data_IF_326558915734
#
_entry.id   IF_326558915734
#
_cell.length_a   1.000
_cell.length_b   1.000
_cell.length_c   1.000
_cell.angle_alpha   90.00
_cell.angle_beta   90.00
_cell.angle_gamma   90.00
#
_symmetry.space_group_name_H-M   'P 1'
#
loop_
_entity.id
_entity.type
_entity.pdbx_description
1 polymer ?
#
# COMPACT_ATOMS: atom_id res chain seq x y z
N UNK A 1 2.25 13.33 9.21
CA UNK A 1 2.42 11.25 8.84
C UNK A 1 1.33 10.77 8.75
N UNK A 2 0.37 10.45 7.89
CA UNK A 2 -0.90 9.61 7.59
C UNK A 2 -0.53 8.05 8.15
N UNK A 3 -0.61 7.49 9.10
CA UNK A 3 -1.18 6.25 9.20
C UNK A 3 -2.37 6.34 9.41
N UNK A 4 -2.84 5.24 8.46
CA UNK A 4 -4.27 4.36 8.79
C UNK A 4 -4.29 3.85 10.04
N UNK A 5 -5.21 3.50 11.02
CA UNK A 5 -5.12 2.92 12.24
C UNK A 5 -5.57 1.70 11.50
N UNK A 6 -4.73 0.82 11.18
CA UNK A 6 -5.24 -0.45 10.94
C UNK A 6 -5.63 -1.54 12.13
N UNK A 7 -6.51 -1.69 11.75
CA UNK A 7 -7.33 -2.84 12.80
C UNK A 7 -6.65 -4.13 13.05
N UNK A 8 -6.75 -4.99 14.17
CA UNK A 8 -6.12 -6.40 14.24
C UNK A 8 -6.58 -7.16 13.07
N UNK A 9 -7.82 -7.42 12.51
CA UNK A 9 -8.17 -8.33 11.24
C UNK A 9 -7.43 -7.77 10.07
N UNK A 10 -7.18 -6.29 9.72
CA UNK A 10 -6.71 -6.01 8.87
C UNK A 10 -5.06 -6.13 8.75
N UNK A 11 -4.72 -6.25 10.11
CA UNK A 11 -3.08 -6.96 10.17
C UNK A 11 -2.94 -8.17 9.72
N UNK A 12 -3.71 -9.20 10.46
CA UNK A 12 -3.95 -10.47 10.30
C UNK A 12 -3.95 -10.81 8.82
N UNK A 13 -4.90 -10.37 8.07
CA UNK A 13 -4.66 -10.29 6.85
C UNK A 13 -3.72 -9.98 6.09
N UNK A 14 -2.90 -8.95 5.83
CA UNK A 14 -2.15 -8.63 5.20
C UNK A 14 -0.80 -9.68 5.60
N UNK A 15 -0.55 -10.44 7.37
CA UNK A 15 -0.14 -11.43 7.15
C UNK A 15 0.09 -12.64 6.81
N UNK A 16 -1.41 -12.90 6.28
CA UNK A 16 -1.72 -13.99 5.49
C UNK A 16 -1.51 -13.67 4.45
N UNK A 17 -1.40 -12.63 3.42
CA UNK A 17 -1.27 -12.15 2.28
C UNK A 17 0.16 -12.79 2.38
N UNK A 18 1.09 -12.23 2.67
CA UNK A 18 2.83 -12.73 2.97
C UNK A 18 2.90 -13.58 2.94
N UNK A 19 2.28 -14.41 3.25
CA UNK A 19 2.81 -16.12 3.02
C UNK A 19 1.82 -16.68 2.13
N UNK A 20 1.32 -15.89 1.06
CA UNK A 20 0.51 -16.66 0.52
C UNK A 20 1.70 -16.92 -1.35
N UNK A 21 2.02 -18.11 -1.93
CA UNK A 21 2.41 -18.78 -2.92
C UNK A 21 2.54 -17.36 -4.39
N UNK A 22 1.70 -17.22 -4.57
CA UNK A 22 1.42 -16.36 -5.01
C UNK A 22 0.06 -15.00 -5.26
N UNK A 23 0.60 -13.85 -4.55
CA UNK A 23 0.39 -13.00 -4.55
C UNK A 23 0.87 -11.51 -5.10
N UNK A 24 -0.29 -11.07 -5.92
CA UNK A 24 0.26 -9.76 -6.15
C UNK A 24 -0.76 -8.91 -5.12
N UNK A 25 -0.03 -7.13 -4.83
CA UNK A 25 -0.49 -5.89 -4.55
C UNK A 25 -0.13 -5.13 -4.94
N UNK A 26 -1.06 -3.52 -4.69
CA UNK A 26 -1.05 -2.18 -4.76
C UNK A 26 -0.11 -1.87 -3.69
N UNK A 27 0.77 -1.19 -3.62
CA UNK A 27 1.25 -0.57 -2.67
C UNK A 27 1.28 1.23 -2.31
N UNK A 28 0.69 1.69 -1.92
CA UNK A 28 1.11 3.46 -1.85
C UNK A 28 2.21 4.35 -1.22
N UNK A 29 3.02 3.93 -1.73
CA UNK A 29 4.47 4.84 -1.84
C UNK A 29 4.57 6.11 -2.01
N UNK A 30 5.17 7.42 -0.69
CA UNK A 30 5.20 8.55 -0.78
C UNK A 30 6.11 8.84 -1.31
N UNK A 31 6.67 10.01 -1.44
CA UNK A 31 7.61 11.13 -2.73
C UNK A 31 9.44 10.77 -1.15
N UNK A 32 9.26 9.88 -0.14
CA UNK A 32 10.15 9.63 0.39
C UNK A 32 10.89 7.70 0.20
N UNK A 33 9.55 7.60 -0.60
CA UNK A 33 9.98 5.86 -1.14
C UNK A 33 9.07 5.10 0.20
N UNK A 34 8.62 5.78 1.21
CA UNK A 34 8.08 5.05 2.45
C UNK A 34 6.66 4.66 1.58
N UNK A 35 6.35 2.95 1.84
CA UNK A 35 5.20 2.56 2.18
C UNK A 35 3.99 2.99 3.27
N UNK A 36 3.21 3.67 2.81
CA UNK A 36 2.06 3.86 3.41
C UNK A 36 0.89 3.28 3.62
N UNK A 37 0.42 2.41 2.25
CA UNK A 37 -0.44 1.41 2.16
C UNK A 37 -0.10 0.59 1.59
N UNK A 38 -0.96 -0.94 1.41
CA UNK A 38 -1.05 -1.97 0.89
C UNK A 38 -2.04 -2.79 0.59
N UNK A 39 -2.60 -3.28 -0.57
CA UNK A 39 -3.82 -3.78 -0.96
C UNK A 39 -3.71 -5.33 -1.36
N UNK A 40 -4.07 -6.17 -1.15
CA UNK A 40 -3.76 -7.08 -2.13
C UNK A 40 -4.81 -7.27 -3.22
N UNK A 41 -3.95 -7.35 -4.70
CA UNK A 41 -5.16 -7.74 -6.10
C UNK A 41 -6.24 -8.39 -6.33
N UNK A 42 -7.18 -8.40 -5.90
CA UNK A 42 -8.02 -9.23 -5.76
C UNK A 42 -9.12 -8.74 -7.15
N UNK A 43 -8.90 -10.52 -7.98
CA UNK A 43 -9.48 -10.87 -8.82
C UNK A 43 -10.92 -10.21 -9.06
N UNK A 44 -11.39 -9.35 -9.84
CA UNK A 44 -13.36 -8.80 -9.98
C UNK A 44 -13.37 -7.69 -9.20
N UNK A 45 -12.27 -6.86 -8.48
CA UNK A 45 -12.63 -5.94 -8.02
C UNK A 45 -12.39 -4.76 -8.70
N UNK A 46 -13.23 -3.81 -9.17
CA UNK A 46 -12.91 -2.69 -10.49
C UNK A 46 -11.99 -1.55 -9.58
N UNK A 47 -11.73 -1.71 -8.18
CA UNK A 47 -10.94 -0.60 -7.73
C UNK A 47 -9.76 -0.99 -7.29
N UNK A 48 -9.34 -2.07 -7.16
CA UNK A 48 -8.35 -2.84 -7.29
C UNK A 48 -7.57 -3.49 -8.78
N UNK A 49 -8.11 -3.06 -9.42
CA UNK A 49 -8.09 -3.77 -10.57
C UNK A 49 -7.11 -2.86 -11.71
N UNK A 50 -6.40 -1.64 -11.18
CA UNK A 50 -5.51 -0.74 -12.13
C UNK A 50 -4.58 0.17 -10.96
N UNK A 51 -3.30 0.76 -11.26
CA UNK A 51 -2.73 1.56 -10.49
C UNK A 51 -3.32 2.60 -10.43
N UNK A 52 -4.69 3.18 -11.08
CA UNK A 52 -5.06 4.54 -10.81
C UNK A 52 -6.20 4.33 -10.24
N UNK A 53 -7.06 3.27 -10.26
CA UNK A 53 -8.13 2.67 -9.63
C UNK A 53 -7.94 2.54 -8.17
N UNK A 54 -6.63 1.81 -7.73
CA UNK A 54 -5.85 1.85 -6.53
C UNK A 54 -5.65 3.23 -5.52
N UNK A 55 -5.17 4.19 -6.45
CA UNK A 55 -5.05 4.94 -6.20
C UNK A 55 -6.52 6.18 -5.35
N UNK A 56 -7.27 5.09 -6.48
CA UNK A 56 -8.53 6.16 -5.67
C UNK A 56 -9.16 5.65 -4.40
N UNK A 57 -8.69 4.27 -4.57
CA UNK A 57 -9.48 3.02 -3.40
C UNK A 57 -8.45 4.08 -2.45
N UNK A 58 -6.94 3.86 -2.15
CA UNK A 58 -6.30 4.13 -1.08
C UNK A 58 -6.22 5.72 -0.38
N UNK A 59 -7.17 6.68 -1.80
CA UNK A 59 -7.16 8.04 -1.45
C UNK A 59 -8.18 8.78 -2.27
N UNK A 60 -10.19 8.18 -1.43
CA UNK A 60 -10.84 8.40 -1.73
C UNK A 60 -11.33 9.94 -1.92
N UNK A 61 -10.98 10.76 -1.55
CA UNK A 61 -10.78 12.11 -1.76
C UNK A 61 -9.64 12.93 -2.87
N UNK A 62 -10.35 13.19 -3.87
CA UNK A 62 -9.87 14.01 -4.90
C UNK A 62 -9.20 14.89 -4.78
N UNK A 63 -9.32 15.96 -3.76
CA UNK A 63 -8.79 17.27 -3.32
C UNK A 63 -7.58 16.58 -2.86
N UNK A 64 -7.58 15.74 -1.71
CA UNK A 64 -6.52 14.77 -1.08
C UNK A 64 -5.67 14.50 -1.86
N UNK A 65 -5.89 14.03 -3.04
CA UNK A 65 -5.18 12.55 -3.82
C UNK A 65 -4.70 13.56 -4.93
N UNK A 66 -5.37 14.18 -5.38
CA UNK A 66 -4.13 15.43 -6.29
C UNK A 66 -3.39 15.81 -5.60
N UNK A 67 -3.66 16.47 -4.37
CA UNK A 67 -2.45 17.10 -3.26
C UNK A 67 -1.44 16.07 -3.26
N UNK A 68 -1.56 14.84 -3.30
CA UNK A 68 -0.82 13.76 -2.70
C UNK A 68 0.31 13.31 -4.18
N UNK A 69 -0.65 13.23 -4.82
CA UNK A 69 0.09 13.07 -6.33
C UNK A 69 1.42 14.06 -6.91
N UNK A 70 0.88 15.28 -6.77
CA UNK A 70 1.43 16.75 -7.21
C UNK A 70 2.92 16.88 -6.01
N UNK A 71 2.64 16.12 -4.74
CA UNK A 71 3.94 15.83 -3.92
C UNK A 71 5.05 14.89 -3.91
N UNK A 72 4.31 13.80 -5.03
CA UNK A 72 5.04 12.34 -5.58
C UNK A 72 5.14 11.07 -5.13
N UNK A 73 3.65 11.31 -4.13
CA UNK A 73 2.70 10.02 -4.08
C UNK A 73 2.71 9.47 -5.18
N UNK A 74 2.81 7.98 -5.33
CA UNK A 74 2.69 6.92 -6.44
C UNK A 74 2.11 5.47 -5.63
N UNK A 75 1.62 4.80 -6.47
CA UNK A 75 0.68 3.77 -6.75
C UNK A 75 1.55 2.47 -7.45
N UNK A 76 2.28 1.87 -6.62
CA UNK A 76 3.06 0.78 -7.30
C UNK A 76 2.37 -1.09 -7.45
N UNK A 77 2.76 -1.92 -8.12
CA UNK A 77 2.44 -3.00 -8.39
C UNK A 77 2.98 -4.02 -7.63
N UNK A 78 3.29 -4.59 -6.29
CA UNK A 78 3.69 -5.65 -5.94
C UNK A 78 3.78 -6.89 -6.03
N UNK A 79 4.77 -7.25 -6.94
CA UNK A 79 4.66 -8.76 -7.54
C UNK A 79 5.74 -9.72 -6.32
N UNK A 80 7.02 -9.11 -5.59
CA UNK A 80 7.61 -9.91 -4.94
C UNK A 80 7.25 -9.70 -3.66
N UNK A 81 6.28 -9.00 -3.32
CA UNK A 81 5.83 -8.58 -1.71
C UNK A 81 7.14 -7.85 -0.82
N UNK A 82 8.08 -6.99 -1.43
CA UNK A 82 8.84 -6.33 -1.65
C UNK A 82 7.95 -4.84 -0.28
N UNK A 83 7.26 -4.44 -1.13
CA UNK A 83 5.99 -3.37 -0.66
C UNK A 83 5.48 -3.98 0.94
N UNK A 84 4.79 -4.83 0.53
CA UNK A 84 3.73 -5.76 1.81
C UNK A 84 5.05 -6.18 3.02
N UNK A 85 6.04 -6.51 2.68
CA UNK A 85 7.11 -6.76 4.04
C UNK A 85 7.67 -5.67 4.59
N UNK A 86 7.85 -4.24 3.76
CA UNK A 86 8.21 -3.26 4.26
C UNK A 86 7.07 -2.27 4.62
N UNK A 87 5.88 -2.54 4.43
CA UNK A 87 4.59 -1.98 5.16
C UNK A 87 4.47 -2.50 6.77
N UNK A 88 4.27 -3.93 6.42
CA UNK A 88 4.43 -4.83 8.00
C UNK A 88 5.34 -4.52 9.13
N UNK A 89 6.42 -4.73 8.75
CA UNK A 89 7.71 -4.02 9.45
C UNK A 89 7.54 -2.41 9.71
N UNK A 90 7.40 -1.76 8.97
CA UNK A 90 6.95 0.02 9.42
C UNK A 90 5.80 -0.47 10.56
N UNK A 91 4.71 -0.91 9.93
CA UNK A 91 3.63 -1.21 10.86
C UNK A 91 3.93 -1.79 12.57
N UNK A 92 4.93 -2.55 12.66
CA UNK A 92 5.15 -3.24 13.54
C UNK A 92 6.53 -2.30 14.55
N UNK A 93 7.35 -1.91 13.97
CA UNK A 93 8.32 -0.66 14.29
C UNK A 93 8.11 0.35 15.20
N UNK A 94 7.00 0.92 14.22
CA UNK A 94 6.49 2.19 14.11
C UNK A 94 7.64 3.30 12.89
N UNK A 95 8.27 2.62 12.59
CA UNK A 95 9.31 3.47 11.82
C UNK A 95 8.93 2.65 10.26
N UNK A 96 9.04 3.91 9.85
CA UNK A 96 8.62 3.56 7.94
C UNK A 96 10.30 3.45 7.29
N UNK A 97 10.55 1.98 6.85
CA UNK A 97 10.87 2.04 5.89
C UNK A 97 11.02 2.18 4.57
N UNK A 98 12.41 3.18 4.57
CA UNK A 98 12.67 3.63 3.21
C UNK A 98 13.24 2.45 2.18
N UNK A 99 12.18 2.24 0.97
CA UNK A 99 13.11 1.32 0.53
C UNK A 99 14.20 1.97 -0.82
N UNK A 100 15.21 1.21 -0.04
CA UNK A 100 16.65 1.51 -0.83
C UNK A 100 16.25 1.20 -2.76
N UNK A 101 16.64 2.17 -2.98
CA UNK A 101 16.43 1.81 -4.77
C UNK A 101 17.25 0.80 -5.57
#
# INVERSE_FOLDING_TARGET
MYRPEITVQEYRYLVECKYQRIIKGWALVDHHNSVQGWHAVVPGDSQWATAESAMKAFVPDTRVRQWRQRLGWTVQEDVDRYWLTAFLTAIRTGYTFEGGG
#
